data_IF_085226956857
#
_entry.id   IF_085226956857
#
_cell.length_a   1.000
_cell.length_b   1.000
_cell.length_c   1.000
_cell.angle_alpha   90.00
_cell.angle_beta   90.00
_cell.angle_gamma   90.00
#
_symmetry.space_group_name_H-M   'P 1'
#
loop_
_entity.id
_entity.type
_entity.pdbx_description
1 polymer ?
#
# COMPACT_ATOMS: atom_id res chain seq x y z
N UNK A 1 -13.53 -9.14 15.25
CA UNK A 1 -12.46 -8.38 14.97
C UNK A 1 -12.23 -7.18 16.08
N UNK A 2 -11.11 -7.39 16.57
CA UNK A 2 -11.45 -5.73 17.51
C UNK A 2 -10.59 -4.52 17.18
N UNK A 3 -11.47 -3.92 16.45
CA UNK A 3 -11.13 -2.99 15.42
C UNK A 3 -11.29 -1.57 16.23
N UNK A 4 -11.99 -1.35 17.62
CA UNK A 4 -11.96 -0.62 18.48
C UNK A 4 -10.18 -0.54 19.10
N UNK A 5 -9.61 -1.48 18.68
CA UNK A 5 -8.00 -1.05 20.01
C UNK A 5 -7.34 -0.98 19.15
N UNK A 6 -5.76 -0.65 18.87
CA UNK A 6 -4.86 -0.79 18.04
C UNK A 6 -4.48 -2.18 18.09
N UNK A 7 -3.43 -2.82 17.38
CA UNK A 7 -3.01 -3.89 17.16
C UNK A 7 -1.71 -3.12 17.86
N UNK A 8 -1.00 -4.44 18.42
CA UNK A 8 0.38 -4.91 19.31
C UNK A 8 1.88 -4.79 17.87
N UNK A 9 2.52 -3.55 18.96
CA UNK A 9 3.41 -2.52 17.44
C UNK A 9 4.24 -4.30 16.90
N UNK A 10 4.85 -4.15 16.02
CA UNK A 10 5.79 -5.20 15.72
C UNK A 10 6.61 -5.70 16.16
N UNK A 11 6.50 -6.80 16.49
CA UNK A 11 7.94 -7.48 17.67
C UNK A 11 7.36 -7.38 19.02
N UNK A 12 6.45 -6.57 19.31
CA UNK A 12 5.68 -6.97 20.61
C UNK A 12 4.33 -7.63 20.86
N UNK A 13 3.71 -8.20 19.84
CA UNK A 13 2.43 -9.11 20.34
C UNK A 13 2.95 -10.72 20.60
N UNK A 14 2.18 -10.52 21.90
CA UNK A 14 2.20 -11.94 22.29
C UNK A 14 1.97 -13.00 21.85
N UNK A 15 2.62 -14.31 21.92
CA UNK A 15 2.93 -15.54 20.99
C UNK A 15 1.51 -16.23 21.46
N UNK A 16 0.68 -15.93 22.89
CA UNK A 16 -0.44 -16.93 23.30
C UNK A 16 -1.53 -15.31 22.69
N UNK A 17 -1.53 -14.69 21.86
CA UNK A 17 -2.09 -13.89 21.29
C UNK A 17 -3.83 -14.68 20.90
N UNK A 18 -4.86 -14.42 21.21
CA UNK A 18 -5.97 -15.51 20.31
C UNK A 18 -7.09 -14.50 19.95
N UNK A 19 -6.48 -12.84 19.57
CA UNK A 19 -7.49 -12.30 19.57
C UNK A 19 -6.91 -11.44 18.15
N UNK A 20 -7.36 -10.81 16.83
CA UNK A 20 -7.59 -10.18 15.83
C UNK A 20 -7.79 -8.86 15.94
N UNK A 21 -6.76 -7.83 15.39
CA UNK A 21 -7.10 -6.55 15.84
C UNK A 21 -7.37 -5.85 14.29
N UNK A 22 -7.86 -6.64 13.22
CA UNK A 22 -8.09 -5.98 12.05
C UNK A 22 -6.85 -5.71 11.08
N UNK A 23 -5.58 -5.97 11.73
CA UNK A 23 -4.73 -6.20 10.82
C UNK A 23 -4.23 -7.60 10.12
N UNK A 24 -4.38 -8.82 10.90
CA UNK A 24 -4.57 -10.29 10.00
C UNK A 24 -5.01 -10.21 8.45
N UNK A 25 -4.08 -11.08 7.93
CA UNK A 25 -4.49 -11.33 6.05
C UNK A 25 -6.11 -12.12 6.26
N UNK A 26 -6.51 -11.99 4.82
CA UNK A 26 -8.01 -13.00 4.83
C UNK A 26 -7.63 -14.22 4.63
N UNK A 27 -8.40 -15.49 4.67
CA UNK A 27 -8.17 -16.50 4.37
C UNK A 27 -7.39 -16.59 3.27
N UNK A 28 -8.09 -16.66 2.00
CA UNK A 28 -7.49 -15.92 0.65
C UNK A 28 -6.25 -15.70 0.79
N UNK A 29 -5.34 -14.83 1.04
CA UNK A 29 -3.87 -14.38 1.18
C UNK A 29 -3.55 -15.49 1.82
N UNK A 30 -3.49 -16.04 2.51
CA UNK A 30 -3.17 -16.90 3.62
C UNK A 30 -2.79 -18.43 2.22
N UNK A 31 -3.89 -18.65 1.95
CA UNK A 31 -3.80 -19.56 0.75
C UNK A 31 -3.20 -19.37 -1.02
N UNK A 32 -3.16 -18.02 -1.27
CA UNK A 32 -2.88 -17.57 -2.34
C UNK A 32 -1.79 -16.38 -1.83
N UNK A 33 -0.32 -16.39 -1.51
CA UNK A 33 0.60 -15.44 -0.86
C UNK A 33 0.71 -14.92 -1.72
N UNK A 34 1.25 -13.18 -1.61
CA UNK A 34 1.36 -12.16 -2.46
C UNK A 34 2.93 -12.37 -2.76
N UNK A 35 3.15 -11.86 -3.94
CA UNK A 35 4.36 -12.07 -4.16
C UNK A 35 5.57 -10.95 -3.84
N UNK A 36 5.66 -10.12 -2.64
CA UNK A 36 6.00 -9.49 -1.94
C UNK A 36 6.26 -10.38 0.04
N UNK A 37 4.97 -11.21 -0.13
CA UNK A 37 4.90 -11.90 1.50
C UNK A 37 6.36 -12.18 1.96
N UNK A 38 7.06 -12.89 0.93
CA UNK A 38 8.30 -13.93 1.27
C UNK A 38 9.07 -12.80 1.76
N UNK A 39 9.22 -11.63 1.39
CA UNK A 39 10.03 -10.83 1.67
C UNK A 39 9.44 -9.73 3.06
N UNK A 40 8.87 -9.85 3.57
CA UNK A 40 8.65 -9.97 5.22
C UNK A 40 7.60 -8.01 4.38
N UNK A 41 7.25 -8.21 3.32
CA UNK A 41 6.25 -7.01 2.87
C UNK A 41 4.75 -6.94 2.87
N UNK A 42 4.03 -7.06 3.70
CA UNK A 42 2.34 -7.49 3.64
C UNK A 42 1.83 -6.40 2.93
N UNK A 43 0.95 -6.95 2.62
CA UNK A 43 -0.22 -6.26 1.20
C UNK A 43 -0.32 -4.73 1.91
N UNK A 44 -0.62 -4.73 3.57
CA UNK A 44 -1.20 -3.66 3.67
C UNK A 44 -0.38 -2.13 3.75
N UNK A 45 1.01 -2.66 3.59
CA UNK A 45 1.99 -1.21 3.43
C UNK A 45 1.53 -1.04 2.17
N UNK A 46 1.35 -1.66 0.89
CA UNK A 46 0.75 -1.06 -0.51
C UNK A 46 -0.57 -0.16 -0.30
N UNK A 47 -1.11 -0.56 0.68
CA UNK A 47 -2.49 0.58 0.55
C UNK A 47 -2.27 1.93 1.93
N UNK A 48 -1.21 1.51 2.56
CA UNK A 48 -1.22 3.41 3.48
C UNK A 48 -0.83 4.20 2.44
N UNK A 49 -1.17 5.23 2.59
CA UNK A 49 -1.11 6.50 1.77
C UNK A 49 -0.04 7.24 2.79
N UNK A 50 0.44 7.79 1.32
CA UNK A 50 2.29 8.17 1.94
C UNK A 50 1.94 9.91 0.99
N UNK A 51 2.64 10.77 1.85
CA UNK A 51 2.71 12.02 1.31
C UNK A 51 3.57 11.72 0.15
N UNK A 52 3.06 13.00 -0.99
CA UNK A 52 4.21 13.10 -2.14
C UNK A 52 6.02 12.88 -2.17
N UNK A 53 5.99 13.10 -1.64
CA UNK A 53 8.19 13.52 -1.24
C UNK A 53 8.24 11.64 -0.77
N UNK A 54 7.77 11.04 0.17
CA UNK A 54 7.78 10.10 -0.01
C UNK A 54 7.78 8.84 -1.18
N UNK A 55 6.56 9.47 -1.69
CA UNK A 55 6.47 8.47 -2.93
C UNK A 55 7.16 8.62 -4.06
N UNK A 56 7.52 10.20 -4.33
CA UNK A 56 8.49 10.52 -5.57
C UNK A 56 10.06 9.54 -5.22
N UNK A 57 10.44 9.09 -3.84
CA UNK A 57 11.53 8.57 -3.58
C UNK A 57 11.72 7.19 -3.99
N UNK A 58 10.54 6.66 -3.75
CA UNK A 58 10.31 4.96 -3.77
C UNK A 58 10.27 5.14 -5.25
N UNK A 59 9.42 6.09 -6.46
CA UNK A 59 9.57 6.12 -7.65
C UNK A 59 11.30 6.19 -8.15
N UNK A 60 12.09 7.07 -7.54
CA UNK A 60 12.83 7.64 -8.09
C UNK A 60 14.02 6.30 -8.01
N UNK A 61 13.57 5.79 -6.23
CA UNK A 61 14.69 4.36 -6.15
C UNK A 61 14.65 3.16 -6.80
N UNK A 62 13.09 3.23 -7.98
CA UNK A 62 13.31 1.84 -8.63
C UNK A 62 13.77 2.34 -10.27
N UNK A 63 13.57 3.76 -10.19
CA UNK A 63 13.98 4.51 -11.28
C UNK A 63 12.86 3.53 -12.64
N UNK A 64 11.49 4.09 -12.84
CA UNK A 64 10.88 3.73 -13.59
C UNK A 64 11.08 4.66 -14.52
N UNK A 65 10.95 4.04 -16.16
CA UNK A 65 11.16 4.88 -17.10
C UNK A 65 10.12 5.56 -17.90
N UNK A 66 10.42 7.07 -18.03
CA UNK A 66 8.73 7.73 -19.02
C UNK A 66 7.91 7.88 -17.79
N UNK A 67 7.81 7.62 -16.94
CA UNK A 67 6.91 8.13 -15.98
C UNK A 67 6.84 9.74 -15.30
N UNK A 68 6.18 10.63 -15.88
CA UNK A 68 5.66 11.68 -15.21
C UNK A 68 5.03 11.77 -14.00
N UNK A 69 5.81 11.65 -13.09
CA UNK A 69 5.07 11.44 -11.52
C UNK A 69 4.16 12.13 -11.04
N UNK A 70 4.53 13.51 -11.59
CA UNK A 70 3.22 15.18 -11.22
C UNK A 70 2.17 14.34 -11.57
N UNK A 71 1.83 14.15 -13.19
CA UNK A 71 0.63 13.67 -13.25
C UNK A 71 -0.19 12.62 -12.94
N UNK A 72 0.65 11.61 -12.80
CA UNK A 72 0.56 10.47 -12.05
C UNK A 72 -0.76 10.87 -10.58
N UNK A 73 0.47 11.18 -9.89
CA UNK A 73 -0.04 11.39 -8.59
C UNK A 73 -1.45 12.53 -8.49
N UNK A 74 -1.27 13.37 -9.26
CA UNK A 74 -2.61 14.53 -9.43
C UNK A 74 -3.75 13.00 -9.77
N UNK A 75 -3.79 12.01 -11.03
CA UNK A 75 -4.68 11.58 -11.14
C UNK A 75 -4.51 10.30 -9.87
N UNK A 76 -3.94 10.21 -9.00
CA UNK A 76 -4.21 9.36 -7.87
C UNK A 76 -4.94 9.68 -7.09
N UNK A 77 -4.59 11.17 -6.87
CA UNK A 77 -5.31 11.67 -6.17
C UNK A 77 -6.63 11.84 -6.27
N UNK A 78 -7.38 12.21 -7.34
CA UNK A 78 -8.99 11.76 -7.43
C UNK A 78 -9.51 10.65 -7.81
N UNK A 79 -8.73 9.37 -7.58
CA UNK A 79 -9.42 8.74 -6.99
C UNK A 79 -10.08 8.76 -5.57
N UNK A 80 -9.07 9.30 -4.75
CA UNK A 80 -9.83 9.46 -3.18
C UNK A 80 -10.80 10.15 -2.88
N UNK A 81 -10.88 11.70 -4.06
CA UNK A 81 -11.90 12.40 -3.52
C UNK A 81 -12.15 12.93 -1.96
N UNK A 82 -10.93 12.98 -1.23
CA UNK A 82 -11.20 13.34 -0.02
C UNK A 82 -10.33 14.93 0.04
N UNK A 83 -9.65 15.15 -0.37
CA UNK A 83 -9.14 16.31 -0.57
C UNK A 83 -7.83 16.16 -0.04
N UNK A 84 -7.74 15.08 0.68
CA UNK A 84 -6.00 14.68 1.24
C UNK A 84 -4.72 14.80 0.09
N UNK A 85 -3.67 15.58 0.53
CA UNK A 85 -2.31 15.12 -0.83
C UNK A 85 -1.86 13.87 -0.08
N UNK A 86 -2.67 13.10 -0.29
CA UNK A 86 -1.80 11.79 0.31
C UNK A 86 -2.45 10.47 -0.73
N UNK A 87 -1.34 9.90 -1.42
CA UNK A 87 -1.71 8.08 -2.05
C UNK A 87 -1.37 7.21 -1.54
N UNK A 88 -1.73 6.78 -1.60
CA UNK A 88 -1.12 4.71 -1.53
C UNK A 88 -0.09 4.65 -2.70
N UNK A 89 0.54 3.60 -2.40
CA UNK A 89 1.36 2.85 -3.55
C UNK A 89 0.77 1.64 -4.53
N UNK A 90 -0.41 1.21 -3.87
CA UNK A 90 -1.36 0.34 -4.67
C UNK A 90 -1.77 1.25 -5.87
N UNK A 91 -2.50 2.93 -5.48
CA UNK A 91 -3.58 3.42 -6.33
C UNK A 91 -2.15 3.69 -7.74
N UNK A 92 -1.46 4.11 -7.27
CA UNK A 92 -0.20 4.91 -7.68
C UNK A 92 0.22 3.42 -9.00
N UNK A 93 0.70 2.29 -8.89
CA UNK A 93 0.81 1.51 -9.23
C UNK A 93 -0.36 1.05 -10.62
N UNK A 94 -1.74 1.14 -10.04
CA UNK A 94 -2.89 0.67 -10.56
C UNK A 94 -3.28 1.37 -12.11
N UNK A 95 -3.15 3.31 -11.41
CA UNK A 95 -3.03 3.91 -12.52
C UNK A 95 -1.51 3.98 -13.70
N UNK A 96 -0.43 3.86 -13.39
CA UNK A 96 0.44 3.63 -13.98
C UNK A 96 0.52 2.21 -14.93
N UNK A 97 -0.55 1.32 -14.48
CA UNK A 97 -0.77 0.03 -15.18
C UNK A 97 -1.27 0.58 -16.27
N UNK A 98 -2.65 1.03 -16.02
CA UNK A 98 -3.73 1.64 -17.18
C UNK A 98 -3.02 2.67 -18.13
N UNK A 99 -2.16 3.47 -17.82
CA UNK A 99 -1.09 4.49 -18.62
C UNK A 99 -0.42 3.35 -19.45
N UNK A 100 0.38 2.72 -19.34
CA UNK A 100 0.81 1.57 -19.84
C UNK A 100 0.36 0.87 -20.90
N UNK A 101 -1.40 0.15 -20.49
CA UNK A 101 -1.86 -0.19 -21.41
C UNK A 101 -2.37 0.31 -22.64
N UNK A 102 -2.83 1.65 -22.44
CA UNK A 102 -3.15 2.39 -23.17
C UNK A 102 -2.32 2.95 -24.31
N UNK A 103 -1.25 3.01 -24.35
CA UNK A 103 -0.05 3.23 -25.48
C UNK A 103 0.19 2.03 -26.57
#
# INVERSE_FOLDING_TARGET
VRTDIPAPPPGKRSCADNMSYGDDCSAAALLNPQRFDSRGVPDRDFLIRRPKEELASLVQAVNIPDVNFEELFEECMQLFDDGLPLVSLDALLYVHTQKIDER
#
